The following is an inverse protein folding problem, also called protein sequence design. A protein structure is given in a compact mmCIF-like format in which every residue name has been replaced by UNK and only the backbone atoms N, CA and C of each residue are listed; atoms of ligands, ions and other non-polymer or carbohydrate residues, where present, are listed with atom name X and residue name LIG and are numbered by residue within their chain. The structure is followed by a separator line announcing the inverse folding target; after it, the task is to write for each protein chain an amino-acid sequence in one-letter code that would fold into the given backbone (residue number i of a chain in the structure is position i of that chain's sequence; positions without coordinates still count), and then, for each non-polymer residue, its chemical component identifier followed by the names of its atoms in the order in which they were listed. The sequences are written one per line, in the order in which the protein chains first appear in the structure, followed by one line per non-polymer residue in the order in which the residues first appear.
data_IF_869290143770
#
_entry.id   IF_869290143770
#
_cell.length_a   1.000
_cell.length_b   1.000
_cell.length_c   1.000
_cell.angle_alpha   90.00
_cell.angle_beta   90.00
_cell.angle_gamma   90.00
#
_symmetry.space_group_name_H-M   'P 1'
#
loop_
_entity.id
_entity.type
_entity.pdbx_description
1 polymer ?
#
# COMPACT_ATOMS: atom_id res chain seq x y z
N UNK A 1 -13.89 7.17 12.39
CA UNK A 1 -12.61 6.83 11.24
C UNK A 1 -12.36 5.52 10.81
N UNK A 2 -12.33 4.55 10.10
CA UNK A 2 -12.66 3.48 10.30
C UNK A 2 -11.43 2.67 10.39
N UNK A 3 -11.10 2.31 11.97
CA UNK A 3 -9.59 2.23 12.39
C UNK A 3 -8.81 0.91 11.38
N UNK A 4 -9.33 0.32 11.18
CA UNK A 4 -8.84 -0.56 10.28
C UNK A 4 -8.42 -0.45 8.59
N UNK A 5 -9.32 0.08 8.15
CA UNK A 5 -8.85 1.30 7.08
C UNK A 5 -7.44 1.81 7.04
N UNK A 6 -7.54 2.61 7.88
CA UNK A 6 -6.55 3.67 8.49
C UNK A 6 -5.03 2.75 8.66
N UNK A 7 -5.12 1.50 9.61
CA UNK A 7 -3.84 0.85 9.78
C UNK A 7 -3.61 0.05 8.30
N UNK A 8 -4.54 -0.29 7.34
CA UNK A 8 -4.06 -1.28 6.36
C UNK A 8 -3.00 -0.13 5.42
N UNK A 9 -3.77 1.60 5.36
CA UNK A 9 -3.20 2.63 4.21
C UNK A 9 -1.55 2.69 5.47
N UNK A 10 -1.33 2.63 6.55
CA UNK A 10 -0.31 2.81 7.07
C UNK A 10 0.74 2.11 6.93
N UNK A 11 0.45 0.94 6.95
CA UNK A 11 1.09 -0.51 6.53
C UNK A 11 1.41 -0.30 5.04
N UNK A 12 0.78 0.19 4.46
CA UNK A 12 0.70 -0.14 2.94
C UNK A 12 2.17 1.35 2.84
N UNK A 13 1.93 2.19 3.22
CA UNK A 13 2.84 3.38 3.35
C UNK A 13 4.04 3.29 4.37
N UNK A 14 4.11 2.30 4.97
CA UNK A 14 5.50 2.03 4.97
C UNK A 14 6.13 1.08 4.90
N UNK A 15 5.29 0.33 3.40
CA UNK A 15 5.92 -0.88 2.87
C UNK A 15 6.64 -0.15 1.97
N UNK A 16 6.02 0.76 0.77
CA UNK A 16 6.41 1.90 -0.15
C UNK A 16 7.54 2.25 0.42
N UNK A 17 7.70 2.99 1.68
CA UNK A 17 9.27 3.62 2.14
C UNK A 17 10.48 2.54 2.36
N UNK A 18 10.10 1.51 3.12
CA UNK A 18 10.79 0.47 2.77
C UNK A 18 11.13 0.15 1.67
N UNK A 19 10.35 0.00 0.75
CA UNK A 19 10.74 -0.56 -0.59
C UNK A 19 11.93 -0.07 -1.85
N UNK A 20 11.42 1.74 -1.30
CA UNK A 20 11.74 3.49 -1.70
C UNK A 20 13.42 2.98 -1.60
N UNK A 21 13.83 2.93 -0.17
CA UNK A 21 15.50 2.45 0.01
C UNK A 21 15.63 1.18 0.34
N UNK A 22 15.43 0.50 -1.15
CA UNK A 22 15.95 -1.09 -1.00
C UNK A 22 15.58 -2.17 -0.08
N UNK A 23 14.88 -2.13 0.74
CA UNK A 23 15.16 -2.37 1.94
C UNK A 23 14.68 -3.99 1.83
N UNK A 24 15.31 -5.22 1.91
CA UNK A 24 15.43 -6.17 1.98
C UNK A 24 14.58 -7.04 3.09
N UNK A 25 14.14 -8.39 2.78
CA UNK A 25 12.99 -8.99 4.49
C UNK A 25 13.97 -9.70 5.36
N UNK A 26 15.18 -9.36 5.51
CA UNK A 26 16.25 -9.54 6.53
C UNK A 26 16.12 -9.64 7.76
N UNK A 27 15.73 -8.40 8.01
CA UNK A 27 14.82 -8.01 9.42
C UNK A 27 13.71 -7.98 9.47
N UNK A 28 12.88 -9.24 10.76
CA UNK A 28 11.80 -9.84 11.40
C UNK A 28 10.71 -9.03 10.35
N UNK A 29 10.88 -7.59 11.53
CA UNK A 29 9.70 -6.68 11.40
C UNK A 29 9.75 -6.44 9.63
N UNK A 30 10.49 -6.20 8.94
CA UNK A 30 10.24 -5.55 7.77
C UNK A 30 9.57 -6.58 6.60
N UNK A 31 9.85 -8.53 7.48
CA UNK A 31 9.48 -9.56 6.68
C UNK A 31 7.89 -9.64 7.11
N UNK A 32 7.55 -9.04 7.69
CA UNK A 32 6.38 -9.60 8.53
C UNK A 32 5.71 -8.39 7.94
N UNK A 33 5.92 -7.11 8.02
CA UNK A 33 5.43 -5.69 7.21
C UNK A 33 5.09 -6.23 5.63
N UNK A 34 5.75 -6.86 4.96
CA UNK A 34 5.86 -7.60 3.72
C UNK A 34 4.72 -8.41 3.35
N UNK A 35 5.20 -9.41 3.82
CA UNK A 35 3.63 -10.28 4.20
C UNK A 35 2.40 -9.75 4.34
N UNK A 36 2.45 -8.85 5.36
CA UNK A 36 0.86 -8.60 6.09
C UNK A 36 0.32 -7.80 4.81
N UNK A 37 1.07 -6.95 4.10
CA UNK A 37 0.76 -6.12 3.24
C UNK A 37 0.73 -6.69 1.82
N UNK A 38 0.99 -8.11 1.87
CA UNK A 38 1.11 -8.52 -0.05
C UNK A 38 -0.56 -9.11 0.04
N UNK A 39 -1.28 -9.63 1.03
CA UNK A 39 -2.55 -9.33 0.41
C UNK A 39 -3.44 -8.23 -0.19
N UNK A 40 -2.91 -6.84 1.18
CA UNK A 40 -3.73 -5.67 0.06
C UNK A 40 -3.27 -5.59 -1.58
N UNK A 41 -1.94 -5.60 -1.87
CA UNK A 41 -1.45 -5.44 -2.72
C UNK A 41 -2.47 -6.70 -4.44
N UNK A 42 -2.76 -7.82 -3.84
CA UNK A 42 -2.49 -8.66 -4.47
C UNK A 42 -3.64 -8.25 -5.85
N UNK A 43 -5.20 -7.74 -5.26
CA UNK A 43 -6.01 -6.98 -6.31
C UNK A 43 -5.52 -6.39 -6.99
N UNK A 44 -3.93 -5.72 -7.03
CA UNK A 44 -3.85 -4.54 -8.09
C UNK A 44 -2.55 -4.94 -9.14
N UNK A 45 -2.17 -6.97 -8.64
CA UNK A 45 -0.98 -7.69 -9.39
C UNK A 45 -0.92 -7.46 -10.74
N UNK A 46 -0.44 -7.29 -11.77
CA UNK A 46 -0.37 -7.23 -13.03
C UNK A 46 -1.02 -6.14 -13.72
N UNK A 47 -1.15 -5.30 -13.15
CA UNK A 47 -1.74 -4.03 -13.28
C UNK A 47 -1.18 -2.71 -14.25
N UNK A 48 0.22 -2.62 -13.24
CA UNK A 48 1.12 -2.12 -14.09
C UNK A 48 2.50 -2.93 -15.02
N UNK A 49 3.63 -3.13 -15.87
CA UNK A 49 4.34 -3.96 -16.20
C UNK A 49 4.93 -3.71 -15.11
N UNK A 50 6.20 -4.75 -14.56
CA UNK A 50 7.67 -4.37 -13.58
C UNK A 50 8.26 -3.16 -14.19
N UNK A 51 8.45 -2.43 -13.85
CA UNK A 51 9.28 -0.99 -13.87
C UNK A 51 10.42 -1.50 -13.15
N UNK A 52 11.76 -2.53 -13.66
CA UNK A 52 12.92 -2.45 -13.41
C UNK A 52 13.36 -1.38 -13.81
N UNK A 53 13.59 -0.36 -12.96
CA UNK A 53 15.03 0.77 -13.33
C UNK A 53 15.80 0.35 -13.47
N UNK A 54 16.26 -0.33 -14.76
CA UNK A 54 17.96 -1.18 -14.81
C UNK A 54 18.99 0.22 -14.22
N UNK A 55 19.45 -0.10 -13.36
CA UNK A 55 20.39 0.46 -12.54
C UNK A 55 20.52 1.22 -11.26
N UNK A 56 19.26 1.45 -10.76
CA UNK A 56 18.94 2.22 -9.53
C UNK A 56 18.12 0.76 -8.32
N UNK A 57 18.51 1.18 -7.26
CA UNK A 57 18.81 0.15 -5.83
C UNK A 57 17.06 0.53 -5.72
N UNK A 58 16.44 1.98 -5.85
CA UNK A 58 15.37 1.91 -5.20
C UNK A 58 14.20 1.67 -6.42
N UNK A 59 13.51 0.12 -5.89
CA UNK A 59 12.63 0.08 -6.37
C UNK A 59 11.37 0.59 -6.39
N UNK A 60 10.47 1.42 -7.30
CA UNK A 60 9.28 1.83 -7.33
C UNK A 60 8.64 1.20 -7.58
N UNK A 61 7.64 0.23 -6.37
CA UNK A 61 6.69 -0.29 -6.08
C UNK A 61 5.31 -0.18 -6.45
N UNK A 62 4.96 0.29 -8.08
CA UNK A 62 4.25 1.31 -8.29
C UNK A 62 2.57 0.15 -8.11
N UNK A 63 2.52 -0.75 -7.72
CA UNK A 63 1.48 -1.59 -7.31
C UNK A 63 1.30 -1.32 -5.77
N UNK A 64 2.29 -1.28 -4.61
CA UNK A 64 2.15 -0.48 -3.65
C UNK A 64 1.34 0.80 -3.64
N UNK A 65 1.97 1.58 -4.74
CA UNK A 65 1.55 3.10 -4.60
C UNK A 65 0.04 2.87 -5.41
N UNK A 66 -0.16 2.44 -6.11
CA UNK A 66 -1.89 1.68 -6.80
C UNK A 66 -2.78 1.79 -5.71
N UNK A 67 -2.21 0.26 -4.67
CA UNK A 67 -2.80 0.33 -3.45
C UNK A 67 -3.06 1.65 -2.93
N UNK A 68 -2.19 2.25 -2.34
CA UNK A 68 -2.60 3.21 -1.49
C UNK A 68 -3.69 4.83 -2.37
N UNK A 69 -2.95 4.83 -3.31
CA UNK A 69 -4.59 5.83 -3.80
C UNK A 69 -5.81 5.00 -3.81
N UNK A 70 -6.04 3.49 -4.38
CA UNK A 70 -7.36 2.68 -4.21
C UNK A 70 -8.00 3.12 -2.91
N UNK A 71 -7.34 2.77 -1.85
CA UNK A 71 -7.66 2.55 -0.95
C UNK A 71 -8.05 4.14 -0.20
N UNK A 72 -7.35 5.00 0.06
CA UNK A 72 -7.68 6.00 -0.15
C UNK A 72 -9.31 6.63 -0.22
N UNK A 73 -8.84 6.51 -1.71
CA UNK A 73 -10.52 6.72 -2.28
C UNK A 73 -11.39 6.07 -1.55
N UNK A 74 -11.12 4.56 -1.45
CA UNK A 74 -12.36 4.11 -0.69
C UNK A 74 -12.62 4.55 0.63
N UNK A 75 -11.30 4.70 1.26
CA UNK A 75 -11.73 5.72 2.90
C UNK A 75 -12.72 6.92 2.64
N UNK A 76 -11.94 7.35 1.29
CA UNK A 76 -12.50 8.91 1.62
C UNK A 76 -14.25 8.62 1.07
N UNK A 77 -14.91 8.26 -0.18
CA UNK A 77 -16.09 7.50 -0.50
C UNK A 77 -16.77 7.02 0.65
N UNK A 78 -16.29 6.23 1.53
CA UNK A 78 -17.03 5.55 2.65
C UNK A 78 -17.32 6.58 3.77
N UNK A 79 -15.90 7.90 4.06
CA UNK A 79 -16.48 8.88 4.97
C UNK A 79 -17.13 9.66 4.44
N UNK A 80 -18.20 9.87 3.26
CA UNK A 80 -18.56 10.61 2.65
C UNK A 80 -19.91 10.49 2.83
N UNK A 81 -20.21 9.26 2.77
CA UNK A 81 -21.53 8.32 2.56
C UNK A 81 -22.13 8.18 3.77
N UNK A 82 -20.69 8.28 4.70
CA UNK A 82 -21.34 7.79 6.09
C UNK A 82 -22.33 9.14 6.62
N UNK A 83 -21.09 10.45 6.69
CA UNK A 83 -21.68 11.76 6.78
C UNK A 83 -22.96 12.09 6.04
N UNK A 84 -23.24 11.95 4.73
CA UNK A 84 -24.54 12.09 4.44
C UNK A 84 -25.79 11.30 4.31
N UNK A 85 -25.55 10.02 5.12
CA UNK A 85 -26.33 9.09 5.62
C UNK A 85 -27.01 10.05 7.33
N UNK A 86 -26.26 11.15 7.79
CA UNK A 86 -26.37 11.34 8.89
C UNK A 86 -27.23 12.47 9.61
N UNK A 87 -27.20 13.26 7.78
CA UNK A 87 -28.31 14.37 7.62
C UNK A 87 -29.62 14.56 7.25
#
# INVERSE_FOLDING_TARGET
MNGLLALAQGLLWVRFALKLFAVGSSNALVAWVYKITKILRTPFEGIFPDLMIRNWAPVIELTTLLAIVVYALIHFIIGRVIRASEG
#
